data_IF_806399958241
#
_entry.id   IF_806399958241
#
_cell.length_a   1.000
_cell.length_b   1.000
_cell.length_c   1.000
_cell.angle_alpha   90.00
_cell.angle_beta   90.00
_cell.angle_gamma   90.00
#
_symmetry.space_group_name_H-M   'P 1'
#
loop_
_entity.id
_entity.type
_entity.pdbx_description
1 polymer ?
#
# COMPACT_ATOMS: atom_id res chain seq x y z
N UNK A 1 14.85 -8.49 -17.62
CA UNK A 1 14.01 -8.61 -16.27
C UNK A 1 14.98 -8.23 -14.95
N UNK A 2 15.97 -8.98 -15.26
CA UNK A 2 17.29 -8.03 -14.13
C UNK A 2 17.59 -6.99 -14.00
N UNK A 3 17.59 -6.14 -14.85
CA UNK A 3 17.77 -4.88 -15.21
C UNK A 3 16.51 -3.87 -14.17
N UNK A 4 15.15 -4.49 -14.69
CA UNK A 4 13.99 -3.74 -14.42
C UNK A 4 13.92 -3.70 -12.86
N UNK A 5 14.45 -5.78 -12.02
CA UNK A 5 14.18 -5.56 -10.93
C UNK A 5 15.37 -4.65 -9.71
N UNK A 6 16.62 -4.82 -10.78
CA UNK A 6 17.80 -3.56 -9.73
C UNK A 6 16.95 -2.50 -9.81
N UNK A 7 16.05 -2.11 -11.01
CA UNK A 7 15.73 -0.54 -10.77
C UNK A 7 14.80 -0.17 -9.59
N UNK A 8 13.99 -1.50 -10.07
CA UNK A 8 13.07 -1.16 -8.65
C UNK A 8 13.52 -1.47 -7.61
N UNK A 9 14.52 -2.07 -7.36
CA UNK A 9 15.12 -1.96 -5.92
C UNK A 9 15.73 -0.80 -5.40
N UNK A 10 16.07 0.10 -6.32
CA UNK A 10 16.94 0.78 -6.28
C UNK A 10 15.68 2.17 -5.71
N UNK A 11 14.80 2.05 -6.52
CA UNK A 11 13.37 2.73 -6.13
C UNK A 11 12.82 2.50 -4.97
N UNK A 12 12.49 1.78 -4.26
CA UNK A 12 11.82 0.85 -3.41
C UNK A 12 12.71 1.21 -2.31
N UNK A 13 14.30 1.11 -2.33
CA UNK A 13 14.79 1.45 -1.48
C UNK A 13 14.97 2.76 -1.03
N UNK A 14 14.93 3.85 -1.98
CA UNK A 14 14.71 5.07 -1.43
C UNK A 14 13.44 5.56 -1.00
N UNK A 15 12.03 4.84 -1.37
CA UNK A 15 10.72 5.03 -0.70
C UNK A 15 10.82 4.54 0.60
N UNK A 16 11.34 3.76 0.91
CA UNK A 16 11.35 3.05 2.17
C UNK A 16 12.32 3.28 3.02
N UNK A 17 13.16 4.40 3.05
CA UNK A 17 14.30 4.97 3.44
C UNK A 17 13.62 6.10 3.79
N UNK A 18 12.76 7.11 2.81
CA UNK A 18 11.90 8.24 3.00
C UNK A 18 10.62 7.64 4.13
N UNK A 19 10.05 6.41 3.97
CA UNK A 19 8.62 5.84 4.12
C UNK A 19 8.88 6.18 5.92
N UNK A 20 10.26 5.17 6.30
CA UNK A 20 11.03 5.09 7.77
C UNK A 20 10.83 6.41 8.72
N UNK A 21 10.97 7.39 7.94
CA UNK A 21 11.38 8.38 8.67
C UNK A 21 9.74 9.53 8.63
N UNK A 22 8.88 9.18 8.07
CA UNK A 22 7.35 9.17 8.39
C UNK A 22 6.40 9.21 6.68
N UNK A 23 6.01 10.81 7.09
CA UNK A 23 4.94 10.74 5.55
C UNK A 23 5.95 11.27 4.25
N UNK A 24 5.42 10.36 2.80
CA UNK A 24 6.12 11.04 1.95
C UNK A 24 4.86 11.44 1.11
N UNK A 25 5.43 12.34 0.25
CA UNK A 25 4.37 13.10 -0.49
C UNK A 25 4.46 12.51 -1.73
N UNK A 26 3.60 12.02 -2.34
CA UNK A 26 3.88 11.62 -3.99
C UNK A 26 3.64 12.40 -4.90
N UNK A 27 4.89 13.53 -5.36
CA UNK A 27 3.71 14.44 -6.42
C UNK A 27 3.38 13.50 -7.51
N UNK A 28 3.79 12.51 -8.02
CA UNK A 28 3.12 11.75 -9.34
C UNK A 28 1.56 11.47 -9.47
N UNK A 29 1.16 10.85 -8.03
CA UNK A 29 -0.29 10.96 -7.87
C UNK A 29 -1.04 12.00 -6.96
N UNK A 30 -0.70 13.09 -6.09
CA UNK A 30 -1.09 14.11 -5.38
C UNK A 30 -1.10 13.16 -4.38
N UNK A 31 -0.85 12.16 -4.06
CA UNK A 31 -1.35 11.55 -2.29
C UNK A 31 -0.30 11.90 -1.37
N UNK A 32 -0.17 12.14 -0.22
CA UNK A 32 0.72 11.83 1.05
C UNK A 32 0.14 10.11 1.45
N UNK A 33 1.52 9.90 1.41
CA UNK A 33 1.39 8.19 2.09
C UNK A 33 2.13 8.19 3.30
N UNK A 34 1.44 7.75 4.13
CA UNK A 34 2.23 7.00 5.44
C UNK A 34 1.90 5.36 5.55
N UNK A 35 2.56 5.15 6.39
CA UNK A 35 3.01 3.60 6.91
C UNK A 35 2.39 3.01 7.84
N UNK A 36 1.52 1.92 8.34
CA UNK A 36 1.14 1.52 9.40
C UNK A 36 1.23 -0.56 9.75
N UNK A 37 1.50 -0.83 10.50
CA UNK A 37 1.58 -2.52 10.64
C UNK A 37 0.25 -2.46 11.91
N UNK A 38 -0.40 -3.02 11.20
CA UNK A 38 -1.79 -3.74 11.77
C UNK A 38 -1.89 -5.26 11.04
N UNK A 39 -2.07 -6.25 11.75
CA UNK A 39 -3.16 -7.46 11.23
C UNK A 39 -3.49 -7.28 10.01
N UNK A 40 -3.48 -8.05 8.67
CA UNK A 40 -4.33 -7.70 7.46
C UNK A 40 -5.53 -8.91 7.66
N UNK A 41 -5.14 -10.10 8.14
CA UNK A 41 -6.17 -11.27 7.84
C UNK A 41 -7.79 -10.73 8.23
N UNK A 42 -8.45 -9.50 8.83
CA UNK A 42 -9.47 -9.55 8.81
C UNK A 42 -9.94 -8.77 7.12
N UNK A 43 -9.03 -7.89 6.41
CA UNK A 43 -9.18 -7.44 5.30
C UNK A 43 -9.04 -8.40 4.42
N UNK A 44 -7.78 -8.92 4.06
CA UNK A 44 -7.70 -9.71 3.36
C UNK A 44 -8.87 -10.95 3.33
N UNK A 45 -9.23 -11.22 4.60
CA UNK A 45 -10.57 -12.47 4.60
C UNK A 45 -11.50 -11.33 3.49
N UNK A 46 -12.04 -10.84 3.76
CA UNK A 46 -12.63 -9.86 3.39
C UNK A 46 -12.78 -9.54 1.69
N UNK A 47 -11.79 -9.21 1.32
CA UNK A 47 -11.87 -9.03 -0.42
C UNK A 47 -11.64 -10.48 -0.91
N UNK A 48 -11.42 -11.62 -0.24
CA UNK A 48 -11.55 -13.14 -0.74
C UNK A 48 -12.72 -13.09 -0.45
N UNK A 49 -13.78 -13.16 0.32
CA UNK A 49 -14.91 -13.76 0.11
C UNK A 49 -15.97 -12.38 -0.56
N UNK A 50 -15.43 -11.51 -1.03
CA UNK A 50 -16.02 -10.44 -2.26
C UNK A 50 -15.72 -11.37 -3.97
N UNK A 51 -15.01 -12.59 -3.68
CA UNK A 51 -14.31 -12.99 -4.65
C UNK A 51 -12.95 -12.66 -5.29
N UNK A 52 -11.92 -11.69 -4.97
CA UNK A 52 -10.81 -11.50 -5.03
C UNK A 52 -10.24 -12.37 -4.83
N UNK A 53 -9.31 -13.88 -5.70
CA UNK A 53 -8.93 -14.88 -5.87
C UNK A 53 -7.32 -14.21 -5.20
N UNK A 54 -7.02 -13.78 -4.45
CA UNK A 54 -5.88 -13.69 -4.28
C UNK A 54 -5.23 -13.80 -2.69
N UNK A 55 -4.03 -14.01 -2.47
CA UNK A 55 -3.26 -14.12 -1.13
C UNK A 55 -2.52 -13.43 -0.32
N UNK A 56 -2.63 -13.14 0.54
CA UNK A 56 -1.74 -12.38 1.37
C UNK A 56 -0.45 -12.72 1.57
N UNK A 57 0.39 -12.15 1.71
CA UNK A 57 2.09 -12.12 1.54
C UNK A 57 3.09 -11.14 2.02
N UNK A 58 4.20 -11.08 2.36
CA UNK A 58 5.02 -10.07 2.80
C UNK A 58 5.97 -10.20 1.75
N UNK A 59 6.15 -8.47 1.24
CA UNK A 59 7.46 -8.51 0.47
C UNK A 59 8.83 -8.44 0.80
N UNK A 60 9.86 -8.87 0.07
CA UNK A 60 10.74 -8.82 0.80
C UNK A 60 11.61 -6.89 1.86
N UNK A 61 10.76 -6.61 0.92
CA UNK A 61 11.09 -4.99 1.52
C UNK A 61 10.14 -4.39 2.74
N UNK A 62 9.48 -5.46 3.05
CA UNK A 62 8.11 -5.76 4.48
C UNK A 62 7.32 -4.74 3.85
N UNK A 63 6.85 -4.60 2.95
CA UNK A 63 5.52 -3.73 2.72
C UNK A 63 4.46 -5.67 2.26
N UNK A 64 3.32 -5.20 2.75
CA UNK A 64 2.33 -5.99 2.85
C UNK A 64 1.67 -6.26 1.55
N UNK A 65 1.25 -7.42 1.10
CA UNK A 65 0.86 -7.58 -0.52
C UNK A 65 -0.53 -8.41 -0.47
N UNK A 66 -1.30 -7.85 -1.45
CA UNK A 66 -2.55 -9.22 -1.22
C UNK A 66 -2.31 -9.52 -3.49
N UNK A 67 -2.01 -10.21 -3.57
CA UNK A 67 -1.66 -10.89 -4.61
C UNK A 67 -0.63 -9.98 -5.43
N UNK A 68 -0.77 -9.23 -6.91
CA UNK A 68 0.20 -8.62 -7.21
C UNK A 68 0.03 -7.06 -6.54
N UNK A 69 -0.73 -6.32 -5.80
CA UNK A 69 -0.71 -5.27 -5.36
C UNK A 69 -0.28 -5.18 -3.56
N UNK A 70 0.16 -3.74 -3.56
CA UNK A 70 0.32 -3.27 -2.03
C UNK A 70 -1.24 -2.92 -1.56
N UNK A 71 -1.27 -3.34 -0.10
CA UNK A 71 -2.37 -3.28 0.74
C UNK A 71 -2.41 -1.79 1.24
N UNK A 72 -3.40 -1.14 0.95
CA UNK A 72 -3.77 0.47 1.13
C UNK A 72 -4.65 0.35 2.23
N UNK A 73 -4.72 1.28 3.34
CA UNK A 73 -5.72 2.08 3.54
C UNK A 73 -6.03 3.38 3.35
N UNK A 74 -7.72 3.69 3.07
CA UNK A 74 -7.47 4.87 2.16
C UNK A 74 -8.81 6.14 3.23
N UNK A 75 -9.10 6.83 2.85
CA UNK A 75 -10.08 7.86 3.34
C UNK A 75 -11.55 6.96 2.79
N UNK A 76 -12.72 7.23 3.57
CA UNK A 76 -13.95 6.26 2.92
C UNK A 76 -14.76 7.00 1.54
N UNK A 77 -13.87 8.41 1.26
CA UNK A 77 -14.46 8.82 -0.08
C UNK A 77 -13.74 7.69 -1.12
N UNK A 78 -12.71 6.81 -0.74
CA UNK A 78 -12.58 6.10 -2.01
C UNK A 78 -13.23 4.83 -2.02
N UNK A 79 -12.74 4.40 -3.26
CA UNK A 79 -13.72 3.21 -3.32
C UNK A 79 -13.18 1.65 -2.97
N UNK A 80 -13.30 1.21 -2.47
CA UNK A 80 -12.62 -0.08 -1.73
C UNK A 80 -12.75 -1.00 -2.71
N UNK A 81 -11.32 -1.69 -2.81
CA UNK A 81 -11.14 -2.74 -3.70
C UNK A 81 -11.03 -2.28 -5.04
N UNK A 82 -10.85 -0.49 -4.73
CA UNK A 82 -10.05 0.08 -6.22
C UNK A 82 -8.37 -0.34 -6.11
N UNK A 83 -7.97 0.12 -7.29
CA UNK A 83 -6.49 0.00 -7.19
C UNK A 83 -6.12 1.87 -7.28
N UNK A 84 -4.97 1.64 -6.78
CA UNK A 84 -4.41 2.83 -6.67
C UNK A 84 -2.89 2.92 -6.91
N UNK A 85 -2.22 4.19 -7.54
CA UNK A 85 -0.72 4.06 -7.65
C UNK A 85 -0.01 4.40 -6.55
N UNK A 86 0.87 3.62 -5.72
CA UNK A 86 1.71 4.19 -4.60
C UNK A 86 3.81 4.06 -5.02
N UNK A 87 4.15 4.88 -4.05
CA UNK A 87 5.56 4.93 -4.26
C UNK A 87 6.19 3.59 -4.12
N UNK A 88 5.21 2.72 -3.45
CA UNK A 88 6.13 1.47 -3.18
C UNK A 88 5.21 0.60 -4.33
N UNK A 89 4.36 0.91 -5.00
CA UNK A 89 3.73 0.11 -6.29
C UNK A 89 2.33 0.25 -6.57
N UNK A 90 1.74 -0.54 -7.27
CA UNK A 90 0.19 -0.55 -7.61
C UNK A 90 -0.26 -1.03 -6.13
N UNK A 91 -1.46 -0.45 -6.32
CA UNK A 91 -2.05 -0.64 -4.87
C UNK A 91 -3.43 -1.16 -4.63
N UNK A 92 -3.81 -1.84 -3.77
CA UNK A 92 -5.36 -2.00 -4.08
C UNK A 92 -6.12 -1.74 -2.32
N UNK A 93 -7.36 -0.91 -2.03
CA UNK A 93 -7.89 0.03 -1.46
C UNK A 93 -8.62 -1.78 -0.86
N UNK A 94 -8.09 -2.20 0.43
CA UNK A 94 -8.84 -3.07 1.43
C UNK A 94 -9.34 -2.64 2.73
N UNK A 95 -8.72 -1.42 2.95
CA UNK A 95 -9.03 -0.86 4.58
C UNK A 95 -9.40 0.74 4.35
N UNK A 96 -9.82 0.81 5.85
CA UNK A 96 -10.12 2.77 5.60
C UNK A 96 -9.31 3.10 6.33
N UNK A 97 -8.89 4.00 6.76
CA UNK A 97 -8.12 4.79 7.90
C UNK A 97 -9.37 6.16 8.20
N UNK A 98 -9.51 6.40 9.52
CA UNK A 98 -10.07 7.65 10.14
C UNK A 98 -9.36 8.80 10.37
N UNK A 99 -8.85 8.79 9.58
CA UNK A 99 -8.58 10.80 9.44
C UNK A 99 -9.51 11.37 8.66
N UNK A 100 -9.69 12.12 9.96
CA UNK A 100 -10.93 13.02 8.68
C UNK A 100 -10.17 13.92 8.16
N UNK A 101 -11.07 14.52 6.74
CA UNK A 101 -10.38 15.62 6.47
C UNK A 101 -9.26 15.56 5.59
N UNK A 102 -9.10 14.16 5.33
CA UNK A 102 -7.64 13.83 4.57
C UNK A 102 -7.99 13.18 3.74
N UNK A 103 -8.95 13.39 2.40
CA UNK A 103 -9.05 12.27 1.52
C UNK A 103 -8.32 11.78 0.42
N UNK A 104 -6.75 12.85 0.29
CA UNK A 104 -5.61 12.29 -0.12
C UNK A 104 -4.57 11.99 0.00
N UNK A 105 -5.37 11.43 1.49
CA UNK A 105 -4.06 10.17 2.51
C UNK A 105 -3.86 8.89 2.44
N UNK A 106 -2.62 8.12 2.04
CA UNK A 106 -2.90 6.89 1.77
C UNK A 106 -2.32 6.24 3.09
N UNK A 107 -2.77 5.27 3.55
CA UNK A 107 -1.92 4.27 5.01
C UNK A 107 -1.17 2.93 3.83
N UNK A 108 -0.54 3.05 4.13
CA UNK A 108 0.43 1.65 3.14
C UNK A 108 0.95 0.82 4.58
N UNK A 109 0.27 -0.54 4.73
CA UNK A 109 -0.06 -1.31 5.58
C UNK A 109 1.77 -2.26 4.94
N UNK A 110 2.83 -2.22 6.19
CA UNK A 110 4.17 -2.82 5.91
C UNK A 110 4.65 -3.51 7.37
N UNK A 111 5.15 -3.97 7.59
CA UNK A 111 5.91 -4.49 8.55
C UNK A 111 6.43 -3.61 9.71
N UNK A 112 7.01 -2.50 9.30
CA UNK A 112 7.78 -1.49 9.65
C UNK A 112 6.80 -0.02 9.75
#
# INVERSE_FOLDING_TARGET
MKNNVIRGIITLFVAILTAKSGVLHNAETGFTEKYYNLPMQKVVKKAQDMGIPCEYWIRDDGVKMFGPWVIVASHPSKVRYSSVQTSLGEGIILDRHTVKNAPDLLDIATEW
#
